data_IF_961239226189
#
_entry.id   IF_961239226189
#
_cell.length_a   1.000
_cell.length_b   1.000
_cell.length_c   1.000
_cell.angle_alpha   90.00
_cell.angle_beta   90.00
_cell.angle_gamma   90.00
#
_symmetry.space_group_name_H-M   'P 1'
#
loop_
_entity.id
_entity.type
_entity.pdbx_description
1 polymer ?
#
# COMPACT_ATOMS: atom_id res chain seq x y z
N UNK A 1 15.82 34.38 29.93
CA UNK A 1 15.67 33.98 28.13
C UNK A 1 14.81 32.89 28.05
N UNK A 2 13.88 33.07 27.39
CA UNK A 2 12.55 31.82 26.93
C UNK A 2 13.01 30.74 25.94
N UNK A 3 13.18 29.95 26.12
CA UNK A 3 13.76 28.78 25.35
C UNK A 3 12.77 27.90 24.57
N UNK A 4 11.94 28.57 23.83
CA UNK A 4 10.52 28.27 23.02
C UNK A 4 10.43 27.59 21.53
N UNK A 5 11.66 28.25 20.96
CA UNK A 5 11.59 28.04 19.00
C UNK A 5 12.45 26.70 18.39
N UNK A 6 12.18 25.88 19.21
CA UNK A 6 13.05 24.64 18.39
C UNK A 6 12.08 23.28 18.18
N UNK A 7 11.00 23.74 18.35
CA UNK A 7 10.12 22.68 18.09
C UNK A 7 9.40 22.76 16.64
N UNK A 8 9.20 23.80 16.14
CA UNK A 8 9.08 24.05 15.02
C UNK A 8 9.90 23.58 13.32
N UNK A 9 10.91 24.16 13.73
CA UNK A 9 11.81 23.68 13.02
C UNK A 9 12.08 22.14 12.29
N UNK A 10 11.92 21.79 13.34
CA UNK A 10 12.55 19.91 13.55
C UNK A 10 11.02 19.57 13.16
N UNK A 11 9.91 20.09 13.64
CA UNK A 11 8.74 19.50 12.61
C UNK A 11 8.80 19.76 10.82
N UNK A 12 9.38 21.05 10.59
CA UNK A 12 9.13 21.31 9.56
C UNK A 12 10.53 20.14 8.46
N UNK A 13 11.33 20.33 9.36
CA UNK A 13 12.76 19.06 8.74
C UNK A 13 12.05 17.65 8.39
N UNK A 14 11.30 17.19 9.26
CA UNK A 14 10.64 15.72 9.08
C UNK A 14 9.35 15.72 8.44
N UNK A 15 8.52 17.10 8.10
CA UNK A 15 7.72 17.39 6.84
C UNK A 15 8.61 17.26 5.76
N UNK A 16 9.24 18.12 4.99
CA UNK A 16 10.69 17.75 4.27
C UNK A 16 11.24 16.30 3.66
N UNK A 17 11.55 15.83 4.99
CA UNK A 17 12.20 14.68 4.76
C UNK A 17 11.31 13.50 4.34
N UNK A 18 10.03 13.48 4.72
CA UNK A 18 8.77 12.79 4.53
C UNK A 18 8.66 12.69 2.80
N UNK A 19 8.30 14.51 2.53
CA UNK A 19 8.22 15.25 1.15
C UNK A 19 8.93 14.56 -0.16
N UNK A 20 10.12 14.76 0.51
CA UNK A 20 11.52 13.92 -0.09
C UNK A 20 11.16 12.99 -0.47
N UNK A 21 11.35 12.07 0.67
CA UNK A 21 11.09 10.70 0.80
C UNK A 21 9.94 9.88 -0.25
N UNK A 22 8.85 10.56 -0.57
CA UNK A 22 7.72 10.72 -1.43
C UNK A 22 7.88 10.97 -2.39
N UNK A 23 8.61 12.22 -2.89
CA UNK A 23 8.88 12.51 -4.06
C UNK A 23 10.05 11.57 -4.55
N UNK A 24 10.69 10.98 -3.77
CA UNK A 24 12.12 10.30 -4.31
C UNK A 24 11.66 9.14 -4.88
N UNK A 25 10.62 8.36 -4.41
CA UNK A 25 9.77 7.31 -4.26
C UNK A 25 9.19 7.30 -5.62
N UNK A 26 8.49 8.21 -5.59
CA UNK A 26 7.44 8.60 -7.09
C UNK A 26 8.34 8.46 -8.36
N UNK A 27 9.09 9.28 -7.77
CA UNK A 27 9.91 9.94 -8.84
C UNK A 27 10.91 8.32 -9.42
N UNK A 28 11.52 7.43 -8.70
CA UNK A 28 12.07 6.12 -9.14
C UNK A 28 10.92 5.53 -9.71
N UNK A 29 9.73 5.51 -8.75
CA UNK A 29 8.52 4.68 -9.61
C UNK A 29 8.52 4.84 -11.40
N UNK A 30 8.12 6.16 -11.59
CA UNK A 30 8.02 6.55 -12.98
C UNK A 30 8.96 6.10 -13.63
N UNK A 31 10.39 6.73 -13.81
CA UNK A 31 11.44 6.53 -14.64
C UNK A 31 11.82 5.16 -14.21
N UNK A 32 11.54 4.12 -13.45
CA UNK A 32 11.37 2.53 -13.60
C UNK A 32 10.49 1.76 -14.33
N UNK A 33 9.14 2.59 -14.52
CA UNK A 33 7.81 2.33 -15.25
C UNK A 33 8.23 2.68 -16.61
N UNK A 34 8.52 3.85 -16.84
CA UNK A 34 9.25 4.66 -18.05
C UNK A 34 10.32 3.87 -18.52
N UNK A 35 11.32 3.38 -17.82
CA UNK A 35 12.40 2.59 -18.43
C UNK A 35 12.24 1.64 -19.13
N UNK A 36 11.06 0.74 -18.04
CA UNK A 36 10.44 -0.84 -18.56
C UNK A 36 9.55 -0.41 -19.79
N UNK A 37 8.59 0.31 -19.99
CA UNK A 37 8.03 0.77 -21.34
C UNK A 37 8.93 1.42 -22.32
N UNK A 38 10.10 1.93 -22.55
CA UNK A 38 10.49 2.44 -23.16
C UNK A 38 11.80 1.20 -23.67
N UNK A 39 11.77 -0.05 -22.78
CA UNK A 39 12.55 -1.25 -23.91
C UNK A 39 11.27 -2.07 -24.24
N UNK A 40 10.56 -2.70 -24.21
CA UNK A 40 9.38 -3.08 -24.26
C UNK A 40 8.88 -2.63 -25.81
N UNK A 41 8.52 -1.68 -26.55
CA UNK A 41 8.32 -0.69 -27.59
C UNK A 41 6.98 -1.13 -28.15
N UNK A 42 6.18 -1.09 -27.10
CA UNK A 42 4.63 -2.10 -27.32
C UNK A 42 4.27 -1.26 -26.17
N UNK A 43 3.10 -0.60 -26.66
CA UNK A 43 1.86 0.02 -25.91
C UNK A 43 1.42 -0.55 -24.17
N UNK A 44 0.72 -0.13 -23.19
CA UNK A 44 0.89 -0.03 -21.86
C UNK A 44 0.84 -1.66 -21.31
N UNK A 45 1.20 -2.78 -21.76
CA UNK A 45 0.91 -4.04 -21.55
C UNK A 45 1.27 -4.75 -19.94
N UNK A 46 2.69 -3.79 -20.12
CA UNK A 46 2.69 -4.57 -18.44
C UNK A 46 2.57 -3.65 -17.09
N UNK A 47 1.91 -2.59 -17.45
CA UNK A 47 0.83 -1.80 -16.50
C UNK A 47 -0.31 -2.45 -16.40
N UNK A 48 -0.78 -3.21 -17.79
CA UNK A 48 -2.42 -3.98 -17.28
C UNK A 48 -1.45 -5.19 -17.00
N UNK A 49 -0.24 -5.73 -17.13
CA UNK A 49 -0.21 -6.80 -16.60
C UNK A 49 -0.24 -7.03 -14.72
N UNK A 50 0.36 -5.98 -15.01
CA UNK A 50 0.70 -5.46 -12.89
C UNK A 50 -0.60 -5.19 -13.03
N UNK A 51 -1.61 -4.71 -13.41
CA UNK A 51 -3.10 -4.25 -12.69
C UNK A 51 -3.28 -5.74 -12.59
N UNK A 52 -3.65 -6.60 -13.28
CA UNK A 52 -4.47 -7.68 -13.57
C UNK A 52 -4.52 -8.70 -12.34
N UNK A 53 -2.44 -8.45 -12.11
CA UNK A 53 -1.65 -9.49 -10.71
C UNK A 53 -2.22 -8.80 -9.88
N UNK A 54 -2.69 -7.28 -9.97
CA UNK A 54 -2.84 -6.39 -8.55
C UNK A 54 -4.55 -6.76 -7.89
N UNK A 55 -5.22 -7.12 -9.50
CA UNK A 55 -6.58 -7.35 -9.13
C UNK A 55 -6.75 -9.09 -8.55
N UNK A 56 -5.77 -9.92 -9.31
CA UNK A 56 -5.98 -11.16 -9.24
C UNK A 56 -5.67 -11.47 -7.52
N UNK A 57 -4.25 -10.89 -7.10
CA UNK A 57 -3.90 -11.09 -5.69
C UNK A 57 -5.31 -10.44 -4.64
N UNK A 58 -5.91 -9.05 -5.01
CA UNK A 58 -6.57 -8.69 -4.08
C UNK A 58 -8.14 -9.91 -3.52
N UNK A 59 -8.45 -10.11 -5.09
CA UNK A 59 -9.40 -10.64 -5.06
C UNK A 59 -9.50 -12.25 -3.65
N UNK A 60 -8.69 -12.59 -4.38
CA UNK A 60 -8.35 -14.08 -3.48
C UNK A 60 -7.91 -13.76 -1.97
N UNK A 61 -7.26 -12.72 -1.81
CA UNK A 61 -7.59 -12.40 0.16
C UNK A 61 -8.26 -11.89 0.27
N UNK A 62 -9.62 -11.58 -0.59
CA UNK A 62 -10.64 -11.16 0.07
C UNK A 62 -11.46 -12.45 -0.03
N UNK A 63 -11.33 -13.63 -0.76
CA UNK A 63 -11.93 -15.20 -1.44
C UNK A 63 -11.58 -15.87 0.04
N UNK A 64 -10.42 -15.81 0.42
CA UNK A 64 -9.26 -16.86 1.16
C UNK A 64 -10.19 -15.97 2.96
N UNK A 65 -9.78 -14.80 2.83
CA UNK A 65 -11.02 -14.33 4.29
C UNK A 65 -12.32 -14.35 4.56
N UNK A 66 -13.09 -14.48 2.91
CA UNK A 66 -14.72 -14.63 4.02
C UNK A 66 -14.74 -15.84 4.33
N UNK A 67 -13.82 -17.05 3.51
CA UNK A 67 -14.45 -18.21 3.69
C UNK A 67 -13.55 -18.71 4.81
N UNK A 68 -12.23 -17.59 6.06
CA UNK A 68 -11.76 -18.22 6.77
C UNK A 68 -12.91 -17.68 8.10
N UNK A 69 -13.42 -16.03 7.86
CA UNK A 69 -14.32 -15.65 8.85
C UNK A 69 -16.23 -16.06 8.85
N UNK A 70 -16.17 -17.21 8.17
CA UNK A 70 -17.57 -17.72 8.22
C UNK A 70 -17.48 -18.95 9.20
N UNK A 71 -16.33 -19.81 9.13
CA UNK A 71 -15.44 -21.00 9.91
C UNK A 71 -15.15 -20.28 11.39
N UNK A 72 -14.95 -19.17 11.65
CA UNK A 72 -14.55 -18.79 12.97
C UNK A 72 -16.02 -17.67 13.78
N UNK A 73 -17.11 -17.08 12.92
CA UNK A 73 -18.12 -16.80 13.35
C UNK A 73 -19.23 -17.49 13.52
N UNK A 74 -19.03 -18.86 13.01
CA UNK A 74 -20.26 -19.65 13.54
C UNK A 74 -19.92 -20.65 14.83
N UNK A 75 -18.47 -20.30 15.17
CA UNK A 75 -17.64 -21.00 15.98
C UNK A 75 -17.80 -20.55 17.30
N UNK A 76 -17.84 -18.96 16.87
CA UNK A 76 -17.51 -18.33 18.17
C UNK A 76 -19.75 -18.76 18.46
N UNK A 77 -20.53 -18.12 17.93
CA UNK A 77 -21.71 -18.22 17.86
C UNK A 77 -21.89 -19.25 19.56
N UNK A 78 -21.56 -20.29 18.20
CA UNK A 78 -21.80 -21.67 18.77
C UNK A 78 -20.69 -22.28 20.47
N UNK A 79 -19.71 -21.01 20.82
CA UNK A 79 -19.34 -21.50 22.18
C UNK A 79 -19.86 -20.97 22.91
N UNK A 80 -20.50 -19.40 22.60
CA UNK A 80 -21.06 -18.78 23.51
C UNK A 80 -22.88 -19.10 23.72
N UNK A 81 -23.24 -19.64 23.09
CA UNK A 81 -24.50 -20.46 23.43
C UNK A 81 -24.41 -21.38 23.97
N UNK A 82 -23.17 -22.02 24.54
CA UNK A 82 -23.41 -23.42 25.33
C UNK A 82 -23.53 -22.45 26.67
N UNK A 83 -24.85 -23.35 27.67
CA UNK A 83 -25.17 -22.72 28.87
C UNK A 83 -24.04 -23.33 29.57
#
# INVERSE_FOLDING_TARGET
>A
MPQQNKHWARSLSDALNLTTTIVAAVAVGYFAGKWLDGKFDTEPWLTVAGFLLGLATAFKVIWERMNADQKNTVKEYKKNDKP
#
